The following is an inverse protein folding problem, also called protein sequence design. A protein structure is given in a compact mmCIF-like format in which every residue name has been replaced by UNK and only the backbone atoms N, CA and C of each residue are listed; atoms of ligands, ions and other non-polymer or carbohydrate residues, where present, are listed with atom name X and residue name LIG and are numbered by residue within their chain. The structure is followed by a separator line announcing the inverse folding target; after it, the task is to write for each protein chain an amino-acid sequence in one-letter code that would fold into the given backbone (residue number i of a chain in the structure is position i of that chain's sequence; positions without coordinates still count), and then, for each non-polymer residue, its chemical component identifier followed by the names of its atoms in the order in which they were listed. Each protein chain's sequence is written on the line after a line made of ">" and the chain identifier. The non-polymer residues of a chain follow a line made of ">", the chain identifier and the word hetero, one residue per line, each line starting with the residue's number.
data_IF_074255355207
#
_entry.id   IF_074255355207
#
_cell.length_a   1.000
_cell.length_b   1.000
_cell.length_c   1.000
_cell.angle_alpha   90.00
_cell.angle_beta   90.00
_cell.angle_gamma   90.00
#
_symmetry.space_group_name_H-M   'P 1'
#
loop_
_entity.id
_entity.type
_entity.pdbx_description
1 polymer ?
#
# COMPACT_ATOMS: atom_id res chain seq x y z
N UNK A 1 25.48 -61.19 -3.28
CA UNK A 1 25.41 -62.47 -2.07
C UNK A 1 24.96 -61.74 -0.80
N UNK A 2 23.77 -61.73 -0.23
CA UNK A 2 22.90 -61.65 0.95
C UNK A 2 23.90 -60.94 1.93
N UNK A 3 22.85 -60.31 2.57
CA UNK A 3 22.74 -59.39 4.27
C UNK A 3 23.57 -59.90 5.54
N UNK A 4 23.38 -58.74 6.05
CA UNK A 4 23.75 -58.77 7.86
C UNK A 4 23.59 -57.17 8.18
N UNK A 5 22.06 -57.43 8.87
CA UNK A 5 21.80 -56.33 10.06
C UNK A 5 22.45 -56.37 10.81
N UNK A 6 23.29 -55.15 11.60
CA UNK A 6 22.47 -55.21 13.36
C UNK A 6 22.48 -53.92 13.84
N UNK A 7 21.87 -53.27 14.51
CA UNK A 7 21.01 -51.76 14.97
C UNK A 7 21.87 -51.73 15.75
N UNK A 8 22.40 -51.03 16.69
CA UNK A 8 22.85 -50.39 17.79
C UNK A 8 23.25 -48.98 17.93
N UNK A 9 22.78 -47.92 18.78
CA UNK A 9 23.27 -46.91 19.89
C UNK A 9 23.39 -45.63 19.00
N UNK A 10 22.54 -44.61 19.11
CA UNK A 10 22.95 -43.44 19.78
C UNK A 10 22.32 -42.18 19.48
N UNK A 11 20.55 -42.24 19.15
CA UNK A 11 19.74 -40.78 19.19
C UNK A 11 19.82 -40.30 20.34
N UNK A 12 20.69 -39.90 20.81
CA UNK A 12 20.81 -39.13 22.41
C UNK A 12 21.91 -38.40 22.26
N UNK A 13 22.22 -37.54 20.98
CA UNK A 13 23.10 -36.52 20.59
C UNK A 13 22.03 -35.27 19.98
N UNK A 14 21.02 -35.64 20.02
CA UNK A 14 19.88 -34.80 18.85
C UNK A 14 19.24 -34.02 20.43
N UNK A 15 19.23 -33.98 21.42
CA UNK A 15 18.53 -33.49 22.28
C UNK A 15 18.75 -32.55 23.39
N UNK A 16 19.67 -32.63 23.70
CA UNK A 16 21.23 -31.82 24.77
C UNK A 16 21.31 -30.68 24.07
N UNK A 17 21.20 -30.34 22.83
CA UNK A 17 21.66 -29.27 22.40
C UNK A 17 20.36 -27.93 22.24
N UNK A 18 19.57 -28.54 22.54
CA UNK A 18 17.91 -27.46 22.63
C UNK A 18 17.69 -27.12 23.90
N UNK A 19 18.36 -27.65 25.00
CA UNK A 19 17.75 -27.84 26.66
C UNK A 19 18.79 -26.52 27.32
N UNK A 20 18.71 -24.96 26.80
CA UNK A 20 19.33 -24.45 27.35
C UNK A 20 19.69 -22.77 27.18
N UNK A 21 18.38 -22.50 26.58
CA UNK A 21 17.92 -21.40 26.32
C UNK A 21 17.03 -20.82 26.79
N UNK A 22 15.72 -21.74 27.10
CA UNK A 22 14.40 -21.19 28.17
C UNK A 22 14.90 -21.28 28.93
N UNK A 23 16.01 -19.63 29.49
CA UNK A 23 16.13 -19.36 31.06
C UNK A 23 16.09 -18.12 31.19
N UNK A 24 15.77 -17.23 30.43
CA UNK A 24 15.12 -15.96 30.38
C UNK A 24 14.30 -15.13 30.03
N UNK A 25 13.27 -15.01 30.12
CA UNK A 25 12.36 -13.86 30.36
C UNK A 25 11.24 -14.82 31.07
N UNK A 26 11.09 -15.02 32.15
CA UNK A 26 9.62 -14.92 33.02
C UNK A 26 9.75 -14.04 33.79
N UNK A 27 9.04 -12.70 33.56
CA UNK A 27 8.66 -11.74 34.77
C UNK A 27 8.15 -10.56 34.51
N UNK A 28 6.76 -10.73 35.59
CA UNK A 28 5.98 -9.62 35.46
C UNK A 28 4.87 -9.49 34.95
N UNK A 29 3.71 -9.78 35.20
CA UNK A 29 2.33 -9.53 35.38
C UNK A 29 2.37 -8.90 36.41
N UNK A 30 0.94 -7.58 35.56
CA UNK A 30 0.18 -7.21 36.65
C UNK A 30 0.55 -5.10 36.32
N UNK A 31 0.04 -4.51 35.52
CA UNK A 31 -0.77 -3.36 36.25
C UNK A 31 -2.37 -3.59 35.40
N UNK A 32 -3.32 -4.07 36.66
CA UNK A 32 -5.12 -3.28 36.45
C UNK A 32 -5.35 -1.85 36.36
N UNK A 33 -6.03 -1.70 35.57
CA UNK A 33 -7.06 -0.52 35.65
C UNK A 33 -6.86 0.94 36.18
N UNK A 34 -6.94 1.67 35.47
CA UNK A 34 -7.65 3.09 35.75
C UNK A 34 -8.97 2.98 34.79
N UNK A 35 -9.95 3.19 35.23
CA UNK A 35 -11.31 3.88 34.86
C UNK A 35 -10.34 5.39 34.30
N UNK A 36 -10.97 5.87 33.20
CA UNK A 36 -10.66 7.43 32.59
C UNK A 36 -11.93 7.45 31.71
N UNK A 37 -12.81 7.63 32.39
CA UNK A 37 -14.17 8.32 31.15
C UNK A 37 -13.53 9.68 30.77
N UNK A 38 -12.92 9.49 29.59
CA UNK A 38 -13.33 9.78 28.90
C UNK A 38 -14.08 9.76 27.91
N UNK A 39 -15.02 10.86 27.86
CA UNK A 39 -16.15 11.12 26.52
C UNK A 39 -15.51 11.80 25.57
N UNK A 40 -14.83 10.75 24.96
CA UNK A 40 -14.05 11.28 23.92
C UNK A 40 -15.15 11.09 22.51
N UNK A 41 -15.84 12.84 22.05
CA UNK A 41 -16.16 12.83 20.89
C UNK A 41 -16.46 12.45 19.92
N UNK A 42 -16.98 11.82 19.40
CA UNK A 42 -16.93 10.57 18.00
C UNK A 42 -16.93 12.02 16.99
N UNK A 43 -15.92 11.92 17.22
CA UNK A 43 -14.66 12.77 15.65
C UNK A 43 -14.97 12.14 14.24
N UNK A 44 -15.85 12.45 13.78
CA UNK A 44 -16.30 11.59 12.34
C UNK A 44 -14.93 12.56 11.05
N UNK A 45 -13.26 12.34 11.79
CA UNK A 45 -12.85 13.19 11.35
C UNK A 45 -11.45 12.29 10.58
N UNK A 46 -11.39 10.89 11.15
CA UNK A 46 -10.54 9.99 11.41
C UNK A 46 -10.35 9.09 9.57
N UNK A 47 -11.76 9.74 9.16
CA UNK A 47 -11.45 9.20 7.48
C UNK A 47 -10.84 9.75 6.86
N UNK A 48 -10.71 11.50 7.02
CA UNK A 48 -9.66 12.29 6.00
C UNK A 48 -8.22 12.02 6.36
N UNK A 49 -7.62 11.73 7.70
CA UNK A 49 -6.45 11.56 7.83
C UNK A 49 -6.12 10.01 6.95
N UNK A 50 -6.65 8.64 7.25
CA UNK A 50 -6.39 7.77 6.78
C UNK A 50 -5.73 7.46 5.33
N UNK A 51 -7.27 8.11 4.47
CA UNK A 51 -6.96 8.45 3.17
C UNK A 51 -5.61 9.48 2.68
N UNK A 52 -5.30 10.13 3.53
CA UNK A 52 -3.98 11.49 3.25
C UNK A 52 -2.65 10.92 2.81
N UNK A 53 -1.93 9.13 3.13
CA UNK A 53 -1.12 8.85 2.39
C UNK A 53 -1.24 8.41 1.05
N UNK A 54 -2.93 7.81 0.67
CA UNK A 54 -2.91 7.35 -0.74
C UNK A 54 -3.31 8.46 -1.39
N UNK A 55 -4.02 9.40 -0.98
CA UNK A 55 -4.30 10.81 -1.46
C UNK A 55 -2.93 11.65 -2.24
N UNK A 56 -1.84 11.89 -1.24
CA UNK A 56 -0.29 12.09 -2.27
C UNK A 56 0.01 11.26 -2.96
N UNK A 57 0.48 9.66 -2.72
CA UNK A 57 1.23 9.21 -3.48
C UNK A 57 0.10 9.37 -5.45
N UNK A 58 -1.23 8.98 -5.05
CA UNK A 58 -1.92 9.13 -6.65
C UNK A 58 -1.78 10.39 -6.97
N UNK A 59 -1.84 11.57 -6.43
CA UNK A 59 -1.22 13.14 -6.66
C UNK A 59 0.45 13.16 -7.08
N UNK A 60 1.19 12.03 -6.29
CA UNK A 60 2.50 12.24 -7.12
C UNK A 60 2.79 11.04 -8.49
N UNK A 61 1.92 9.94 -8.18
CA UNK A 61 1.65 9.32 -9.40
C UNK A 61 1.31 10.01 -10.69
N UNK A 62 0.50 10.90 -10.60
CA UNK A 62 -0.29 11.64 -11.84
C UNK A 62 0.95 12.56 -12.20
N UNK A 63 1.39 13.46 -11.30
CA UNK A 63 2.67 14.35 -11.44
C UNK A 63 3.62 13.41 -12.51
N UNK A 64 3.74 12.78 -12.08
CA UNK A 64 5.13 11.78 -12.26
C UNK A 64 4.75 10.90 -14.20
N UNK A 65 3.30 10.66 -14.45
CA UNK A 65 3.13 10.27 -15.10
C UNK A 65 2.98 11.27 -16.34
N UNK A 66 2.35 12.75 -16.00
CA UNK A 66 2.22 13.99 -16.83
C UNK A 66 3.94 14.31 -17.20
N UNK A 67 4.68 14.16 -16.00
CA UNK A 67 6.12 14.53 -16.75
C UNK A 67 6.43 13.06 -17.85
N UNK A 68 6.17 11.80 -18.04
CA UNK A 68 6.50 10.80 -18.47
C UNK A 68 5.72 11.29 -20.14
N UNK A 69 4.70 11.65 -19.92
CA UNK A 69 3.67 11.94 -20.89
C UNK A 69 4.59 12.80 -22.62
N UNK A 70 5.32 14.24 -21.35
CA UNK A 70 5.60 15.28 -21.82
C UNK A 70 7.10 14.76 -22.89
N UNK A 71 7.63 13.84 -22.07
CA UNK A 71 8.80 13.12 -22.17
C UNK A 71 8.80 12.08 -23.50
N UNK A 72 7.57 11.94 -23.51
CA UNK A 72 7.18 11.24 -24.40
C UNK A 72 7.18 9.53 -24.31
N UNK A 73 7.66 9.29 -22.73
CA UNK A 73 7.89 7.70 -22.24
C UNK A 73 6.25 7.33 -21.77
N UNK A 74 6.03 7.24 -22.78
CA UNK A 74 4.81 6.00 -22.37
C UNK A 74 4.39 5.26 -21.72
N UNK A 75 5.29 4.44 -21.79
CA UNK A 75 5.65 3.15 -21.18
C UNK A 75 5.88 3.14 -19.31
N UNK A 76 6.63 4.38 -18.97
CA UNK A 76 7.18 4.88 -17.88
C UNK A 76 5.28 5.43 -17.61
N UNK A 77 4.79 6.56 -18.31
CA UNK A 77 3.82 6.77 -17.73
C UNK A 77 2.70 6.00 -17.54
N UNK A 78 2.47 5.13 -18.34
CA UNK A 78 1.31 3.98 -18.31
C UNK A 78 1.43 3.34 -16.63
N UNK A 79 2.64 3.00 -16.19
CA UNK A 79 3.40 2.42 -14.95
C UNK A 79 3.07 3.32 -13.99
N UNK A 80 3.26 4.67 -14.08
CA UNK A 80 2.54 5.62 -13.19
C UNK A 80 0.84 5.77 -13.03
N UNK A 81 0.44 5.76 -14.03
CA UNK A 81 -0.99 5.73 -14.00
C UNK A 81 -1.58 4.74 -13.61
N UNK A 82 -1.06 3.65 -13.77
CA UNK A 82 -1.73 2.35 -12.37
C UNK A 82 -1.32 2.42 -11.73
N UNK A 83 -0.43 2.77 -11.29
CA UNK A 83 -0.23 3.58 -9.67
C UNK A 83 -0.66 4.59 -8.99
N UNK A 84 -0.97 5.63 -10.11
CA UNK A 84 -2.17 6.02 -9.38
C UNK A 84 -3.74 5.85 -9.33
N UNK A 85 -4.04 4.99 -10.19
CA UNK A 85 -5.20 3.69 -9.85
C UNK A 85 -5.66 3.12 -8.68
N UNK A 86 -4.51 2.29 -8.40
CA UNK A 86 -4.29 1.44 -7.28
C UNK A 86 -4.39 2.03 -5.81
N UNK A 87 -3.96 2.99 -5.69
CA UNK A 87 -3.56 4.32 -4.66
C UNK A 87 -4.81 5.25 -4.36
N UNK A 88 -5.87 5.59 -6.16
CA UNK A 88 -6.58 6.07 -5.88
C UNK A 88 -8.11 5.34 -5.36
N UNK A 89 -8.03 4.00 -5.41
CA UNK A 89 -8.89 3.27 -5.13
C UNK A 89 -8.84 3.29 -3.21
N UNK A 90 -8.01 3.39 -2.33
CA UNK A 90 -7.42 3.72 -0.78
C UNK A 90 -7.98 4.85 -0.61
N UNK A 91 -8.66 5.50 -1.62
CA UNK A 91 -9.10 7.00 -1.06
C UNK A 91 -10.44 6.97 -0.48
N UNK A 92 -10.71 6.91 0.38
CA UNK A 92 -11.93 7.31 0.96
C UNK A 92 -12.46 8.29 1.62
N UNK A 93 -13.81 8.52 1.13
CA UNK A 93 -14.63 9.92 1.10
C UNK A 93 -14.50 10.46 -0.20
N UNK A 94 -15.81 11.37 -0.90
CA UNK A 94 -15.36 12.15 -1.85
C UNK A 94 -15.95 11.35 -2.83
N UNK A 95 -16.50 9.72 -2.64
CA UNK A 95 -16.44 8.81 -3.75
C UNK A 95 -16.93 9.69 -5.94
N UNK A 96 -17.66 10.50 -5.29
CA UNK A 96 -17.78 11.29 -6.23
C UNK A 96 -16.68 11.81 -7.48
N UNK A 97 -15.92 12.21 -6.59
CA UNK A 97 -14.73 13.13 -7.14
C UNK A 97 -14.08 12.20 -7.42
N UNK A 98 -13.44 10.88 -6.66
CA UNK A 98 -12.72 10.40 -6.79
C UNK A 98 -12.91 9.18 -8.37
N UNK A 99 -14.00 8.67 -8.03
CA UNK A 99 -14.56 8.27 -9.23
C UNK A 99 -14.64 9.03 -10.78
N UNK A 100 -14.58 10.09 -10.67
CA UNK A 100 -14.87 10.93 -11.86
C UNK A 100 -13.21 11.49 -12.13
N UNK A 101 -12.13 11.30 -10.84
CA UNK A 101 -10.92 11.54 -11.15
C UNK A 101 -10.49 10.37 -11.80
N UNK A 102 -10.60 9.01 -11.09
CA UNK A 102 -10.78 7.91 -11.81
C UNK A 102 -10.69 8.10 -13.40
N UNK A 103 -12.11 8.08 -13.56
CA UNK A 103 -12.48 8.32 -15.15
C UNK A 103 -11.54 8.73 -16.51
N UNK A 104 -11.05 10.14 -15.71
CA UNK A 104 -10.46 10.94 -16.34
C UNK A 104 -8.84 10.20 -16.18
N UNK A 105 -8.65 9.77 -15.35
CA UNK A 105 -7.26 9.04 -15.94
C UNK A 105 -6.99 7.63 -16.33
N UNK A 106 -8.35 7.06 -16.53
CA UNK A 106 -8.42 6.16 -17.63
C UNK A 106 -8.30 6.62 -19.21
N UNK A 107 -9.01 8.05 -19.50
CA UNK A 107 -9.31 8.56 -20.76
C UNK A 107 -7.97 9.06 -20.91
N UNK A 108 -7.05 9.34 -19.95
CA UNK A 108 -5.53 9.90 -19.99
C UNK A 108 -4.65 9.21 -20.56
N UNK A 109 -5.06 7.79 -19.67
CA UNK A 109 -4.61 6.42 -20.11
C UNK A 109 -4.67 6.20 -21.92
N UNK A 110 -5.46 5.91 -22.08
CA UNK A 110 -6.24 6.00 -22.97
C UNK A 110 -5.72 6.63 -24.82
N UNK A 111 -5.17 7.91 -24.42
CA UNK A 111 -4.43 9.66 -24.97
C UNK A 111 -3.45 9.20 -24.83
N UNK A 112 -2.88 8.72 -23.61
CA UNK A 112 -0.90 8.24 -23.81
C UNK A 112 -0.75 7.17 -24.54
N UNK A 113 -1.76 6.01 -24.61
CA UNK A 113 -1.63 4.91 -25.67
C UNK A 113 -1.32 4.97 -26.77
N UNK A 114 -2.41 5.99 -27.58
CA UNK A 114 -2.36 6.29 -28.72
C UNK A 114 -1.56 7.69 -29.02
N UNK A 115 -0.57 7.71 -28.41
CA UNK A 115 0.53 9.30 -28.08
C UNK A 115 0.40 10.56 -28.59
N UNK A 116 -0.97 10.56 -28.09
CA UNK A 116 -1.94 12.09 -28.00
C UNK A 116 -1.64 12.81 -27.13
N UNK A 117 0.29 13.04 -26.80
CA UNK A 117 0.41 14.16 -25.69
C UNK A 117 -0.06 15.24 -25.02
N UNK A 118 -0.83 15.71 -26.18
CA UNK A 118 -1.38 16.79 -25.48
C UNK A 118 -2.44 16.50 -24.75
N UNK A 119 -3.74 15.48 -25.50
CA UNK A 119 -4.99 15.12 -25.22
C UNK A 119 -4.68 14.74 -23.92
N UNK A 120 -3.59 13.91 -23.86
CA UNK A 120 -3.19 12.91 -22.26
C UNK A 120 -2.71 13.82 -20.83
N UNK A 121 -1.64 14.86 -20.98
CA UNK A 121 -1.35 16.04 -20.59
C UNK A 121 -2.57 16.63 -19.76
N UNK A 122 -3.69 17.04 -20.64
CA UNK A 122 -5.16 17.80 -20.27
C UNK A 122 -5.74 16.78 -19.67
N UNK A 123 -6.20 15.59 -19.70
CA UNK A 123 -6.99 14.66 -19.37
C UNK A 123 -6.36 14.65 -17.73
N UNK A 124 -5.18 13.81 -17.79
CA UNK A 124 -4.21 13.95 -16.36
C UNK A 124 -4.17 15.14 -15.63
N UNK A 125 -4.04 16.21 -16.22
CA UNK A 125 -3.85 17.12 -15.27
C UNK A 125 -5.52 18.06 -15.09
N UNK A 126 -6.58 17.43 -15.69
CA UNK A 126 -7.69 17.89 -15.06
C UNK A 126 -7.82 16.97 -13.72
N UNK A 127 -7.39 15.53 -13.82
CA UNK A 127 -7.63 14.44 -13.20
C UNK A 127 -6.76 15.01 -11.63
N UNK A 128 -5.43 15.66 -11.68
CA UNK A 128 -4.73 16.14 -10.97
C UNK A 128 -5.16 16.91 -9.96
N UNK A 129 -6.19 18.08 -10.57
CA UNK A 129 -6.88 19.05 -9.99
C UNK A 129 -8.01 18.44 -9.25
N UNK A 130 -8.71 17.14 -9.45
CA UNK A 130 -9.65 17.03 -8.94
C UNK A 130 -9.10 16.58 -7.43
N UNK A 131 -7.87 15.64 -7.79
CA UNK A 131 -7.49 14.76 -6.60
C UNK A 131 -6.90 15.85 -5.42
N UNK A 132 -6.37 16.88 -6.25
CA UNK A 132 -5.79 18.37 -5.32
C UNK A 132 -6.68 18.74 -4.31
N UNK A 133 -8.52 18.40 -4.98
CA UNK A 133 -9.22 19.34 -4.26
C UNK A 133 -9.71 18.84 -3.34
N UNK A 134 -9.50 17.46 -2.76
CA UNK A 134 -10.01 16.76 -1.75
C UNK A 134 -8.69 16.81 -0.53
#
# INVERSE_FOLDING_TARGET
>A
MIYFQTLSGNYTQGFIKIMNCIKKSALIVMIAMSLGASASVAYAEDAVNSSLPSLNETIAHIERAIADVNNSDFAASNLQIKAARISGVLITGNDDIVKRANAIVIQGQISSKTGDVKQATALLSEALKLYKSL
#
